data_IF_942811521021
#
_entry.id   IF_942811521021
#
_cell.length_a   1.000
_cell.length_b   1.000
_cell.length_c   1.000
_cell.angle_alpha   90.00
_cell.angle_beta   90.00
_cell.angle_gamma   90.00
#
_symmetry.space_group_name_H-M   'P 1'
#
loop_
_entity.id
_entity.type
_entity.pdbx_description
1 polymer ?
#
# COMPACT_ATOMS: atom_id res chain seq x y z
N UNK A 1 -4.68 0.96 -23.40
CA UNK A 1 -5.65 0.93 -22.16
C UNK A 1 -6.43 -0.36 -22.49
N UNK A 2 -7.17 -0.17 -23.54
CA UNK A 2 -7.41 -2.27 -23.44
C UNK A 2 -6.74 -3.05 -23.10
N UNK A 3 -5.00 -3.01 -23.92
CA UNK A 3 -4.57 -4.16 -23.44
C UNK A 3 -4.01 -4.66 -22.23
N UNK A 4 -3.85 -3.44 -21.42
CA UNK A 4 -3.72 -3.11 -20.05
C UNK A 4 -4.69 -3.70 -19.68
N UNK A 5 -5.66 -3.28 -19.98
CA UNK A 5 -7.03 -4.20 -19.13
C UNK A 5 -7.15 -5.75 -18.85
N UNK A 6 -6.84 -6.37 -19.92
CA UNK A 6 -6.67 -7.97 -20.45
C UNK A 6 -5.47 -8.50 -19.59
N UNK A 7 -4.79 -7.71 -19.34
CA UNK A 7 -2.97 -8.18 -18.89
C UNK A 7 -3.51 -7.93 -17.27
N UNK A 8 -4.78 -7.54 -16.63
CA UNK A 8 -4.33 -7.49 -15.20
C UNK A 8 -4.82 -8.70 -14.06
N UNK A 9 -4.97 -9.81 -14.63
CA UNK A 9 -5.08 -11.12 -14.44
C UNK A 9 -3.67 -11.70 -14.14
N UNK A 10 -3.09 -11.86 -15.10
CA UNK A 10 -1.76 -11.98 -14.72
C UNK A 10 -1.13 -11.15 -14.56
N UNK A 11 -1.44 -9.67 -14.27
CA UNK A 11 -0.30 -8.88 -13.64
C UNK A 11 -0.53 -9.27 -12.06
N UNK A 12 -2.06 -9.58 -11.69
CA UNK A 12 -2.41 -9.19 -10.10
C UNK A 12 -1.56 -11.28 -9.90
N UNK A 13 -1.76 -12.08 -10.76
CA UNK A 13 -1.27 -13.01 -10.13
C UNK A 13 0.49 -13.01 -10.17
N UNK A 14 0.99 -12.49 -11.01
CA UNK A 14 2.72 -12.24 -10.78
C UNK A 14 2.87 -11.47 -9.82
N UNK A 15 2.12 -10.60 -9.26
CA UNK A 15 2.13 -10.16 -7.83
C UNK A 15 2.28 -10.08 -6.97
N UNK A 16 1.21 -11.36 -6.81
CA UNK A 16 1.14 -12.19 -5.50
C UNK A 16 1.36 -13.56 -5.62
N UNK A 17 2.36 -13.54 -6.17
CA UNK A 17 2.67 -14.97 -6.82
C UNK A 17 4.22 -14.96 -5.61
N UNK A 18 4.15 -16.30 -4.77
CA UNK A 18 5.54 -16.56 -3.75
C UNK A 18 5.40 -15.63 -2.95
N UNK A 19 4.22 -15.00 -2.82
CA UNK A 19 3.99 -13.58 -1.50
C UNK A 19 3.24 -13.94 -0.20
N UNK A 20 2.22 -14.89 -1.05
CA UNK A 20 0.88 -15.27 -0.22
C UNK A 20 1.26 -16.79 0.58
N UNK A 21 0.90 -17.22 1.66
CA UNK A 21 0.94 -18.67 2.04
C UNK A 21 -0.48 -19.11 2.19
N UNK A 22 -0.60 -20.15 3.11
CA UNK A 22 -2.36 -20.33 2.85
C UNK A 22 -3.26 -19.49 3.42
N UNK A 23 -3.27 -18.91 4.21
CA UNK A 23 -4.00 -18.12 4.84
C UNK A 23 -3.13 -16.37 5.56
N UNK A 24 -1.71 -16.37 4.88
CA UNK A 24 -0.87 -15.21 5.41
C UNK A 24 0.09 -14.83 4.31
N UNK A 25 0.20 -13.43 4.16
CA UNK A 25 1.23 -13.00 3.52
C UNK A 25 2.71 -13.35 3.81
N UNK A 26 3.56 -13.95 3.06
CA UNK A 26 4.77 -14.73 3.60
C UNK A 26 5.92 -13.67 3.70
N UNK A 27 6.25 -14.01 5.42
CA UNK A 27 6.91 -12.38 6.28
C UNK A 27 8.51 -12.08 5.71
N UNK A 28 9.24 -13.17 4.82
CA UNK A 28 10.29 -12.61 4.15
C UNK A 28 10.29 -11.62 3.05
N UNK A 29 8.84 -11.64 2.37
CA UNK A 29 8.88 -11.34 0.82
C UNK A 29 8.92 -9.85 0.34
N UNK A 30 9.21 -8.89 1.27
CA UNK A 30 9.64 -7.57 1.85
C UNK A 30 10.62 -7.51 2.26
N UNK A 31 11.89 -8.38 2.37
CA UNK A 31 13.08 -8.04 3.27
C UNK A 31 13.35 -8.50 4.80
N UNK A 32 14.59 -8.77 5.35
CA UNK A 32 14.76 -8.71 6.42
C UNK A 32 14.21 -7.95 7.15
N UNK A 33 13.21 -8.18 8.52
CA UNK A 33 13.08 -7.65 9.29
C UNK A 33 11.79 -7.03 9.09
N UNK A 34 11.22 -6.83 7.76
CA UNK A 34 9.64 -6.20 7.38
C UNK A 34 8.37 -6.81 8.18
N UNK A 35 8.66 -7.74 8.57
CA UNK A 35 7.84 -8.56 9.44
C UNK A 35 7.76 -7.41 11.12
N UNK A 36 9.00 -7.12 11.59
CA UNK A 36 8.88 -6.35 12.88
C UNK A 36 8.33 -5.40 12.40
N UNK A 37 8.63 -4.81 11.57
CA UNK A 37 8.68 -3.27 11.19
C UNK A 37 6.74 -3.09 10.78
N UNK A 38 6.08 -4.16 9.61
CA UNK A 38 4.81 -4.17 10.14
C UNK A 38 3.88 -3.86 11.54
N UNK A 39 4.80 -5.19 12.42
CA UNK A 39 4.04 -4.83 13.41
C UNK A 39 4.03 -3.35 14.41
N UNK A 40 4.48 -2.86 13.92
CA UNK A 40 5.07 -1.46 14.67
C UNK A 40 4.31 -0.40 14.09
N UNK A 41 3.37 -0.78 12.96
CA UNK A 41 3.03 0.33 12.08
C UNK A 41 1.93 0.88 13.00
N UNK A 42 1.32 1.91 12.56
CA UNK A 42 0.54 2.66 13.12
C UNK A 42 -0.43 3.21 12.42
N UNK A 43 -0.17 3.64 11.63
CA UNK A 43 -0.95 4.80 10.73
C UNK A 43 -0.12 4.31 8.77
N UNK A 44 -0.67 4.66 7.98
CA UNK A 44 -0.30 4.48 6.91
C UNK A 44 -1.03 5.60 6.11
N UNK A 45 0.07 6.16 5.36
CA UNK A 45 0.01 7.54 3.93
C UNK A 45 0.30 6.76 3.19
N UNK A 46 -0.90 7.40 2.29
CA UNK A 46 -0.77 6.46 0.64
C UNK A 46 -0.21 8.22 -0.35
N UNK A 47 0.74 8.05 -0.72
CA UNK A 47 1.14 8.95 -2.30
C UNK A 47 0.71 8.73 -3.16
N UNK A 48 -0.44 9.12 -4.26
CA UNK A 48 -0.43 8.69 -5.42
C UNK A 48 -0.78 9.85 -6.40
N UNK A 49 -1.04 9.40 -7.63
CA UNK A 49 -1.79 10.19 -8.45
C UNK A 49 -2.34 9.67 -9.46
N UNK A 50 -3.52 10.10 -10.32
CA UNK A 50 -4.38 9.54 -11.32
C UNK A 50 -5.03 8.67 -10.79
N UNK A 51 -4.99 7.23 -11.22
CA UNK A 51 -5.79 6.28 -11.26
C UNK A 51 -5.52 5.44 -9.99
N UNK A 52 -4.27 5.66 -9.78
CA UNK A 52 -3.54 5.18 -8.60
C UNK A 52 -4.25 5.41 -7.08
N UNK A 53 -4.74 6.66 -7.39
CA UNK A 53 -5.21 7.78 -6.25
C UNK A 53 -6.28 7.20 -5.65
N UNK A 54 -7.34 6.33 -6.73
CA UNK A 54 -8.37 6.02 -7.12
C UNK A 54 -7.95 4.80 -6.02
N UNK A 55 -7.75 3.94 -6.78
CA UNK A 55 -7.00 2.45 -5.81
C UNK A 55 -6.42 2.65 -4.48
N UNK A 56 -5.81 3.64 -3.75
CA UNK A 56 -5.23 4.16 -2.51
C UNK A 56 -6.64 4.43 -1.73
N UNK A 57 -7.66 4.91 -2.24
CA UNK A 57 -8.99 5.40 -1.65
C UNK A 57 -10.11 3.51 -1.43
N UNK A 58 -9.56 3.18 -2.37
CA UNK A 58 -10.68 1.96 -1.81
C UNK A 58 -9.31 1.00 -0.94
N UNK A 59 -8.20 1.16 -1.14
CA UNK A 59 -7.64 0.29 0.04
C UNK A 59 -7.73 0.79 1.74
N UNK A 60 -7.68 1.86 1.40
CA UNK A 60 -7.90 2.95 2.62
C UNK A 60 -9.38 2.87 3.72
N UNK A 61 -9.94 2.07 3.09
CA UNK A 61 -11.42 1.69 3.17
C UNK A 61 -11.33 0.27 4.30
N UNK A 62 -10.77 -0.63 3.21
CA UNK A 62 -10.45 -1.68 3.73
C UNK A 62 -9.16 -1.88 4.74
N UNK A 63 -8.48 -1.23 5.02
CA UNK A 63 -7.42 -0.86 6.22
C UNK A 63 -8.19 -0.57 7.66
N UNK A 64 -8.68 0.33 6.63
CA UNK A 64 -9.51 0.68 8.23
C UNK A 64 -10.75 0.13 8.89
N UNK A 65 -11.32 -0.20 8.33
CA UNK A 65 -12.42 -1.20 8.61
C UNK A 65 -11.73 -2.72 8.91
N UNK A 66 -11.02 -3.16 8.24
CA UNK A 66 -10.54 -4.36 8.68
C UNK A 66 -9.38 -4.62 9.46
N UNK A 67 -8.55 -4.12 9.67
CA UNK A 67 -7.25 -4.01 10.75
C UNK A 67 -7.53 -2.49 11.49
N UNK A 68 -8.38 -1.66 11.21
CA UNK A 68 -8.53 -0.44 12.04
C UNK A 68 -7.46 0.37 12.09
N UNK A 69 -6.30 0.38 10.97
CA UNK A 69 -5.32 1.39 10.85
C UNK A 69 -5.43 2.37 9.96
N UNK A 70 -5.75 3.74 10.76
CA UNK A 70 -5.37 5.15 10.29
C UNK A 70 -5.35 5.15 9.30
N UNK A 71 -5.33 6.00 7.73
CA UNK A 71 -4.77 5.70 6.38
C UNK A 71 -5.02 7.09 6.11
N UNK A 72 -4.46 8.05 5.52
CA UNK A 72 -4.32 9.39 5.14
C UNK A 72 -4.45 9.33 3.11
N UNK A 73 -4.56 10.10 2.52
CA UNK A 73 -4.34 10.20 0.98
C UNK A 73 -4.08 11.42 1.17
N UNK A 74 -2.52 11.42 -0.26
CA UNK A 74 -2.37 12.73 -0.52
C UNK A 74 -2.09 12.42 -2.06
N UNK A 75 -2.62 13.81 -2.87
CA UNK A 75 -1.83 13.38 -4.22
C UNK A 75 0.00 13.80 -4.38
N UNK A 76 0.30 12.98 -4.91
CA UNK A 76 2.34 12.68 -4.77
C UNK A 76 2.67 13.91 -5.07
N UNK A 77 2.38 15.03 -6.13
CA UNK A 77 2.92 16.79 -5.90
C UNK A 77 2.45 17.12 -4.80
N UNK A 78 1.37 17.50 -4.02
CA UNK A 78 1.28 17.94 -3.21
C UNK A 78 1.90 17.71 -1.98
N UNK A 79 1.96 16.21 -1.89
CA UNK A 79 3.09 15.67 -0.49
C UNK A 79 4.22 16.26 -0.67
N UNK A 80 5.13 16.03 -1.70
CA UNK A 80 6.72 16.55 -2.22
C UNK A 80 6.33 17.86 -1.48
N UNK A 81 5.21 18.85 -2.28
CA UNK A 81 5.37 20.33 -1.54
C UNK A 81 5.27 21.20 -0.19
N UNK A 82 4.75 19.96 0.19
CA UNK A 82 3.72 20.46 1.56
C UNK A 82 4.98 20.60 2.62
N UNK A 83 6.06 19.87 2.10
CA UNK A 83 7.10 19.42 3.10
C UNK A 83 6.38 18.52 4.67
N UNK A 84 5.68 17.63 4.69
CA UNK A 84 4.84 16.68 5.67
C UNK A 84 5.84 16.31 6.83
N UNK A 85 5.03 16.49 8.10
CA UNK A 85 5.54 15.89 9.02
C UNK A 85 5.47 14.31 8.74
N UNK A 86 6.58 13.22 9.26
CA UNK A 86 6.36 12.37 9.42
C UNK A 86 6.90 11.55 10.20
N UNK A 87 5.83 10.60 10.90
CA UNK A 87 5.86 9.76 12.03
C UNK A 87 6.56 8.33 12.31
N UNK A 88 7.06 8.27 13.41
CA UNK A 88 8.20 7.00 13.47
C UNK A 88 7.50 5.98 12.87
N UNK A 89 5.99 5.77 13.28
CA UNK A 89 5.16 4.49 13.21
C UNK A 89 4.53 4.61 11.69
N UNK A 90 4.94 5.80 11.57
CA UNK A 90 3.84 5.58 9.51
C UNK A 90 4.29 4.69 8.68
N UNK A 91 3.66 4.26 8.00
CA UNK A 91 4.13 3.31 6.74
C UNK A 91 3.45 4.52 5.48
N UNK A 92 4.70 4.68 4.78
CA UNK A 92 4.49 5.25 3.75
C UNK A 92 4.87 4.33 2.10
N UNK A 93 3.16 4.61 1.80
CA UNK A 93 3.31 4.02 0.39
C UNK A 93 3.00 4.77 -0.86
N UNK A 94 4.07 4.76 -1.43
CA UNK A 94 4.03 5.38 -2.94
C UNK A 94 3.59 4.61 -4.45
N UNK A 95 2.31 5.35 -4.57
CA UNK A 95 1.97 4.32 -5.94
C UNK A 95 2.27 5.30 -7.03
#
# INVERSE_FOLDING_TARGET
MEKEIYEQPEAIGNTIGGRLGDQDVLDNVFGIGSSEAFKEVKRIQFVACGTSLHAAKTARKWFEDISGTPCYIDFASEYRYRNPLVENNLSLIHI
#
